data_IF_552439786440
#
_entry.id   IF_552439786440
#
_cell.length_a   1.000
_cell.length_b   1.000
_cell.length_c   1.000
_cell.angle_alpha   90.00
_cell.angle_beta   90.00
_cell.angle_gamma   90.00
#
_symmetry.space_group_name_H-M   'P 1'
#
loop_
_entity.id
_entity.type
_entity.pdbx_description
1 polymer ?
#
# COMPACT_ATOMS: atom_id res chain seq x y z
N UNK A 1 2.97 7.76 -10.75
CA UNK A 1 4.01 8.60 -10.23
C UNK A 1 4.92 9.36 -11.46
N UNK A 2 4.16 10.34 -11.98
CA UNK A 2 4.97 11.27 -13.24
C UNK A 2 5.22 12.24 -12.78
N UNK A 3 6.55 12.14 -12.39
CA UNK A 3 7.41 13.40 -11.64
C UNK A 3 8.06 13.91 -13.37
N UNK A 4 6.75 14.94 -13.52
CA UNK A 4 7.59 15.52 -14.87
C UNK A 4 8.62 16.63 -14.16
N UNK A 5 9.90 17.20 -14.63
CA UNK A 5 10.38 18.00 -14.07
C UNK A 5 9.60 19.30 -14.28
N UNK A 6 9.61 19.91 -13.21
CA UNK A 6 9.39 21.31 -12.75
C UNK A 6 9.47 22.27 -13.97
N UNK A 7 8.89 23.29 -13.73
CA UNK A 7 9.26 24.41 -14.89
C UNK A 7 10.87 24.81 -14.77
N UNK A 8 10.75 24.68 -13.43
CA UNK A 8 12.55 25.19 -13.00
C UNK A 8 13.83 24.38 -13.50
N UNK A 9 13.36 23.05 -13.88
CA UNK A 9 14.28 22.01 -14.08
C UNK A 9 15.26 22.50 -15.56
N UNK A 10 16.41 22.53 -15.77
CA UNK A 10 17.41 22.65 -16.93
C UNK A 10 17.09 21.35 -18.02
N UNK A 11 16.33 22.55 -19.10
CA UNK A 11 16.28 21.51 -20.71
C UNK A 11 17.30 21.49 -21.45
N UNK A 12 18.24 22.35 -21.31
CA UNK A 12 19.53 21.84 -22.37
C UNK A 12 20.87 22.49 -21.61
N UNK A 13 22.29 21.87 -22.33
CA UNK A 13 22.97 21.74 -21.88
C UNK A 13 23.78 22.83 -21.13
N UNK A 14 23.33 24.33 -21.99
CA UNK A 14 24.12 25.50 -21.60
C UNK A 14 22.97 25.53 -19.99
N UNK A 15 21.88 25.51 -20.08
CA UNK A 15 21.01 25.84 -18.45
C UNK A 15 21.44 25.37 -17.45
N UNK A 16 22.05 23.64 -17.94
CA UNK A 16 22.24 22.65 -17.20
C UNK A 16 23.55 23.56 -16.84
N UNK A 17 24.70 23.56 -17.46
CA UNK A 17 25.89 24.31 -16.75
C UNK A 17 25.50 25.55 -15.78
N UNK A 18 24.44 26.69 -16.00
CA UNK A 18 24.18 27.53 -15.61
C UNK A 18 23.57 27.19 -14.04
N UNK A 19 22.49 26.10 -13.96
CA UNK A 19 22.02 25.35 -12.92
C UNK A 19 22.93 24.46 -12.38
N UNK A 20 24.21 24.15 -12.80
CA UNK A 20 24.81 23.20 -11.56
C UNK A 20 26.08 24.44 -10.74
N UNK A 21 26.09 25.67 -11.29
CA UNK A 21 27.10 26.38 -10.97
C UNK A 21 26.32 27.27 -9.82
N UNK A 22 25.13 27.28 -9.53
CA UNK A 22 24.36 27.71 -8.81
C UNK A 22 23.83 27.04 -7.17
N UNK A 23 24.34 25.73 -7.54
CA UNK A 23 24.69 24.46 -6.67
C UNK A 23 24.82 24.96 -5.66
N UNK A 24 24.36 24.57 -4.20
CA UNK A 24 24.62 25.02 -2.93
C UNK A 24 24.62 23.72 -2.13
N UNK A 25 25.70 23.28 -1.05
CA UNK A 25 25.13 22.34 -0.51
C UNK A 25 24.89 22.66 1.04
N UNK A 26 23.50 22.09 1.81
CA UNK A 26 23.43 22.92 3.25
C UNK A 26 23.73 21.49 3.56
N UNK A 27 25.36 21.17 4.53
CA UNK A 27 25.69 20.43 5.36
C UNK A 27 24.94 20.35 6.99
N UNK A 28 23.86 21.67 7.36
CA UNK A 28 22.78 21.91 8.61
C UNK A 28 21.51 20.86 8.11
N UNK A 29 21.23 20.74 6.59
CA UNK A 29 19.66 20.30 6.69
C UNK A 29 19.42 19.08 6.68
N UNK A 30 18.29 18.80 7.73
CA UNK A 30 17.68 17.76 8.10
C UNK A 30 17.65 16.90 7.96
N UNK A 31 18.36 15.53 7.39
CA UNK A 31 18.30 14.51 6.69
C UNK A 31 17.35 13.32 7.14
N UNK A 32 16.69 13.29 5.62
CA UNK A 32 15.58 12.42 6.01
C UNK A 32 15.62 11.28 6.52
N UNK A 33 15.09 10.57 7.43
CA UNK A 33 15.42 9.04 8.15
C UNK A 33 15.11 8.33 7.42
N UNK A 34 16.07 7.54 6.77
CA UNK A 34 16.06 6.41 5.83
C UNK A 34 15.34 5.35 6.50
N UNK A 35 14.42 4.37 5.62
CA UNK A 35 13.56 2.73 6.09
C UNK A 35 15.07 2.23 7.00
N UNK A 36 14.46 1.77 7.98
CA UNK A 36 15.20 0.76 8.98
C UNK A 36 14.67 -0.61 8.39
N UNK A 37 15.83 -1.35 8.87
CA UNK A 37 16.31 -2.83 8.36
C UNK A 37 15.09 -3.78 8.29
N UNK A 38 13.86 -3.48 8.70
CA UNK A 38 12.75 -4.12 8.95
C UNK A 38 11.77 -3.03 7.92
N UNK A 39 11.65 -2.50 7.30
CA UNK A 39 11.26 -1.77 6.68
C UNK A 39 10.27 -2.72 5.53
N UNK A 40 8.95 -2.49 4.85
CA UNK A 40 8.47 -3.74 4.56
C UNK A 40 9.07 -3.66 2.84
N UNK A 41 9.51 -5.14 2.51
CA UNK A 41 10.25 -4.64 0.86
C UNK A 41 9.12 -4.83 0.13
N UNK A 42 8.69 -4.54 -0.97
CA UNK A 42 7.78 -4.77 -1.89
C UNK A 42 8.71 -5.10 -3.25
N UNK A 43 8.05 -5.88 -3.84
CA UNK A 43 8.50 -6.67 -5.35
C UNK A 43 7.81 -6.34 -6.48
N UNK A 44 8.00 -6.07 -7.42
CA UNK A 44 7.82 -5.86 -8.89
C UNK A 44 7.26 -7.46 -9.45
N UNK A 45 6.41 -7.92 -9.36
CA UNK A 45 5.46 -9.17 -10.37
C UNK A 45 4.82 -9.04 -11.85
N UNK A 46 5.48 -8.69 -12.74
CA UNK A 46 4.10 -9.12 -13.78
C UNK A 46 3.84 -10.47 -14.23
N UNK A 47 2.52 -10.39 -14.13
CA UNK A 47 1.46 -11.24 -14.35
C UNK A 47 0.80 -11.27 -15.45
N UNK A 48 0.24 -12.45 -15.90
CA UNK A 48 -0.69 -12.41 -17.14
C UNK A 48 -2.30 -12.65 -15.86
N UNK A 49 -3.08 -11.52 -16.38
CA UNK A 49 -4.49 -11.90 -16.04
C UNK A 49 -5.51 -11.76 -17.36
N UNK A 50 -6.69 -12.83 -16.87
CA UNK A 50 -7.88 -12.91 -18.00
C UNK A 50 -8.02 -11.74 -17.61
N UNK A 51 -8.88 -10.89 -19.02
CA UNK A 51 -9.10 -9.91 -19.06
C UNK A 51 -10.81 -9.64 -18.17
N UNK A 52 -11.34 -10.77 -17.93
CA UNK A 52 -12.46 -10.19 -17.50
C UNK A 52 -12.18 -10.61 -15.78
N UNK A 53 -11.00 -11.12 -15.51
CA UNK A 53 -10.78 -10.96 -13.91
C UNK A 53 -10.04 -9.39 -13.70
N UNK A 54 -9.39 -9.09 -14.79
CA UNK A 54 -8.58 -7.79 -14.10
C UNK A 54 -9.88 -6.70 -14.67
N UNK A 55 -11.40 -6.54 -14.95
CA UNK A 55 -11.79 -5.67 -14.92
C UNK A 55 -12.99 -5.77 -13.44
N UNK A 56 -13.02 -7.34 -12.87
CA UNK A 56 -13.55 -7.21 -11.51
C UNK A 56 -13.18 -6.95 -10.35
N UNK A 57 -11.71 -7.29 -10.32
CA UNK A 57 -10.67 -6.89 -9.62
C UNK A 57 -10.57 -5.10 -9.42
N UNK A 58 -10.84 -4.56 -11.07
CA UNK A 58 -10.82 -3.12 -10.78
C UNK A 58 -12.59 -2.46 -10.27
N UNK A 59 -13.31 -3.09 -10.87
CA UNK A 59 -14.14 -2.59 -9.87
C UNK A 59 -14.42 -2.78 -8.48
N UNK A 60 -14.36 -3.86 -8.12
CA UNK A 60 -13.87 -3.99 -6.46
C UNK A 60 -13.36 -3.14 -6.28
N UNK A 61 -11.83 -2.79 -6.39
CA UNK A 61 -11.50 -2.17 -5.85
C UNK A 61 -11.53 -0.72 -5.59
N UNK A 62 -12.47 -0.04 -6.68
CA UNK A 62 -13.38 1.31 -6.70
C UNK A 62 -14.69 0.87 -6.19
N UNK A 63 -15.27 0.02 -6.15
CA UNK A 63 -15.95 0.26 -5.00
C UNK A 63 -15.92 0.22 -3.52
N UNK A 64 -14.70 -0.26 -3.09
CA UNK A 64 -14.06 -0.29 -1.54
C UNK A 64 -13.32 0.83 -1.59
N UNK A 65 -12.77 1.68 -2.50
CA UNK A 65 -11.97 3.09 -2.31
C UNK A 65 -10.32 2.73 -2.22
N UNK A 66 -10.50 1.24 -2.89
CA UNK A 66 -8.82 1.24 -2.57
C UNK A 66 -8.10 1.23 -4.01
N UNK A 67 -6.92 1.21 -4.07
CA UNK A 67 -6.10 0.61 -5.61
C UNK A 67 -6.07 -0.89 -5.93
N UNK A 68 -6.40 -1.39 -6.77
CA UNK A 68 -5.88 -2.66 -7.54
C UNK A 68 -5.06 -3.40 -6.55
N UNK A 69 -3.88 -2.81 -6.79
CA UNK A 69 -2.86 -3.29 -6.33
C UNK A 69 -2.61 -3.82 -4.63
N UNK A 70 -3.58 -2.88 -3.90
CA UNK A 70 -4.28 -3.22 -1.85
C UNK A 70 -4.80 -4.42 -2.03
N UNK A 71 -5.97 -4.06 -3.13
CA UNK A 71 -6.72 -5.74 -3.42
C UNK A 71 -6.35 -6.60 -3.17
N UNK A 72 -5.60 -6.65 -4.37
CA UNK A 72 -4.74 -7.79 -4.43
C UNK A 72 -3.90 -8.43 -3.56
N UNK A 73 -3.14 -7.55 -3.11
CA UNK A 73 -2.26 -8.05 -2.05
C UNK A 73 -3.04 -8.45 -0.62
N UNK A 74 -4.19 -8.04 -0.30
CA UNK A 74 -5.21 -7.99 0.43
C UNK A 74 -5.65 -9.71 0.59
N UNK A 75 -6.54 -9.79 -0.82
CA UNK A 75 -6.76 -11.11 -0.90
C UNK A 75 -5.68 -12.36 -1.06
N UNK A 76 -4.61 -11.77 -1.60
CA UNK A 76 -3.38 -12.43 -1.22
C UNK A 76 -2.90 -13.04 0.16
N UNK A 77 -2.73 -12.00 0.66
CA UNK A 77 -2.27 -12.24 2.23
C UNK A 77 -3.53 -13.17 2.71
N UNK A 78 -4.59 -12.87 3.02
CA UNK A 78 -5.66 -14.15 3.25
C UNK A 78 -5.42 -15.23 2.81
N UNK A 79 -5.73 -15.83 1.53
CA UNK A 79 -5.36 -16.84 0.79
C UNK A 79 -4.23 -17.78 1.15
N UNK A 80 -3.25 -16.74 1.57
CA UNK A 80 -1.67 -17.50 1.80
C UNK A 80 -1.85 -17.87 3.53
N UNK A 81 -2.43 -17.20 4.03
CA UNK A 81 -2.54 -16.90 5.76
C UNK A 81 -3.50 -18.63 5.88
N UNK A 82 -4.77 -18.45 5.05
CA UNK A 82 -5.23 -19.30 4.87
C UNK A 82 -4.34 -21.39 4.90
N UNK A 83 -3.49 -21.24 3.83
CA UNK A 83 -2.71 -21.84 3.43
C UNK A 83 -2.24 -22.41 5.00
N UNK A 84 -1.15 -21.77 5.75
CA UNK A 84 -0.55 -22.05 7.19
C UNK A 84 -1.44 -22.35 8.18
N UNK A 85 -2.83 -21.81 7.99
CA UNK A 85 -3.29 -22.78 8.96
C UNK A 85 -4.91 -23.98 8.36
N UNK A 86 -4.16 -24.92 8.52
CA UNK A 86 -4.65 -26.36 7.84
C UNK A 86 -5.97 -26.73 8.90
N UNK A 87 -6.44 -26.55 9.13
CA UNK A 87 -7.68 -26.74 10.17
C UNK A 87 -8.91 -25.39 9.19
N UNK A 88 -9.73 -26.47 8.56
CA UNK A 88 -10.81 -25.46 8.05
C UNK A 88 -11.98 -25.61 9.09
N UNK A 89 -12.22 -23.78 9.22
CA UNK A 89 -13.04 -23.73 10.08
C UNK A 89 -14.79 -23.56 9.24
N UNK A 90 -15.59 -24.07 9.32
CA UNK A 90 -16.98 -23.86 9.38
C UNK A 90 -17.59 -22.39 9.29
N UNK A 91 -17.75 -22.18 8.54
CA UNK A 91 -18.44 -20.34 7.95
C UNK A 91 -19.13 -20.14 8.82
N UNK A 92 -20.50 -21.10 9.48
CA UNK A 92 -20.60 -20.74 10.53
C UNK A 92 -20.48 -20.41 11.59
N UNK A 93 -19.05 -20.99 12.52
CA UNK A 93 -18.30 -20.93 13.45
C UNK A 93 -17.53 -19.54 12.82
N UNK A 94 -16.85 -19.01 11.97
CA UNK A 94 -16.60 -17.86 11.83
C UNK A 94 -17.28 -16.86 11.47
N UNK A 95 -18.01 -17.07 11.23
CA UNK A 95 -19.79 -16.20 11.80
C UNK A 95 -19.94 -15.41 13.10
N UNK A 96 -20.09 -16.50 14.27
CA UNK A 96 -20.23 -16.91 15.91
C UNK A 96 -19.07 -16.30 15.91
N UNK A 97 -17.76 -16.58 15.64
CA UNK A 97 -16.71 -15.46 15.99
C UNK A 97 -16.48 -14.64 15.58
N UNK A 98 -16.63 -13.96 14.90
CA UNK A 98 -17.02 -13.01 14.59
C UNK A 98 -17.42 -12.02 15.23
N UNK A 99 -19.12 -12.59 15.50
CA UNK A 99 -20.52 -11.68 16.21
C UNK A 99 -19.76 -11.57 17.78
N UNK A 100 -18.93 -12.98 18.46
CA UNK A 100 -19.01 -12.25 19.42
C UNK A 100 -17.45 -11.37 19.63
N UNK A 101 -16.61 -11.35 19.11
CA UNK A 101 -15.56 -10.44 18.85
C UNK A 101 -15.93 -8.77 18.84
N UNK A 102 -16.74 -8.90 17.86
CA UNK A 102 -17.21 -7.48 17.84
C UNK A 102 -18.25 -6.98 19.22
N UNK A 103 -18.70 -7.60 19.76
CA UNK A 103 -19.79 -8.25 20.94
C UNK A 103 -18.79 -7.05 21.56
N UNK A 104 -17.36 -7.67 22.10
CA UNK A 104 -16.47 -7.77 22.94
C UNK A 104 -15.75 -6.50 22.84
N UNK A 105 -15.79 -5.68 21.59
CA UNK A 105 -15.02 -4.42 20.93
C UNK A 105 -16.15 -3.21 21.79
N UNK A 106 -17.38 -3.65 21.27
CA UNK A 106 -18.28 -2.45 22.09
C UNK A 106 -17.96 -2.15 23.39
N UNK A 107 -17.76 -3.00 24.42
CA UNK A 107 -18.12 -2.05 25.36
C UNK A 107 -16.82 -1.24 25.61
N UNK A 108 -15.60 -1.44 25.04
CA UNK A 108 -14.08 -0.34 25.31
C UNK A 108 -14.55 1.00 24.55
N UNK A 109 -15.94 1.52 23.66
CA UNK A 109 -16.09 2.57 23.27
C UNK A 109 -17.02 3.27 24.25
N UNK A 110 -17.71 3.04 25.55
CA UNK A 110 -18.65 3.51 26.01
C UNK A 110 -17.64 3.64 27.79
N UNK A 111 -16.68 4.37 28.01
CA UNK A 111 -16.44 5.45 28.84
C UNK A 111 -16.59 6.84 28.43
N UNK A 112 -17.61 7.04 29.24
CA UNK A 112 -17.72 8.75 29.99
C UNK A 112 -16.57 9.30 30.20
N UNK A 113 -16.56 10.19 30.08
CA UNK A 113 -15.34 11.40 30.96
C UNK A 113 -16.13 11.64 31.87
#
# INVERSE_FOLDING_TARGET
MNDRPGEDYPRNAAEAEEFLKDLTFDDDAPVGELPGPDAPVTVLRSVRLPFEMDQRIREEAEHRGISMSDLIRDFLAIELAALDDDAPISRADARRALTAALANLHPLHQRPA
#
